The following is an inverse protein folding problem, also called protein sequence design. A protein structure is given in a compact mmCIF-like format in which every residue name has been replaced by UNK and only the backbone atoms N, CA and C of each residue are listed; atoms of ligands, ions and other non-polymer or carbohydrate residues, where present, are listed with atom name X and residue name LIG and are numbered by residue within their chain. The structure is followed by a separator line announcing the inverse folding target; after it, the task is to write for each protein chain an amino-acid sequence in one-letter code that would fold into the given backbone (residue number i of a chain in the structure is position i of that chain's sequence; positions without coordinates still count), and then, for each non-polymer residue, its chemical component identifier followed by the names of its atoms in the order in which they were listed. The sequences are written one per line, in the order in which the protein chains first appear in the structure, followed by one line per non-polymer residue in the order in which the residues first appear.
data_IF_808130174961
#
_entry.id   IF_808130174961
#
_cell.length_a   1.000
_cell.length_b   1.000
_cell.length_c   1.000
_cell.angle_alpha   90.00
_cell.angle_beta   90.00
_cell.angle_gamma   90.00
#
_symmetry.space_group_name_H-M   'P 1'
#
loop_
_entity.id
_entity.type
_entity.pdbx_description
1 polymer ?
#
# COMPACT_ATOMS: atom_id res chain seq x y z
N UNK A 1 14.87 -12.27 5.57
CA UNK A 1 13.58 -12.54 6.79
C UNK A 1 12.91 -13.44 6.01
N UNK A 2 12.14 -14.58 7.21
CA UNK A 2 11.32 -15.47 6.38
C UNK A 2 9.69 -14.61 6.78
N UNK A 3 8.77 -14.97 6.11
CA UNK A 3 7.50 -14.70 6.04
C UNK A 3 6.87 -14.64 7.59
N UNK A 4 7.11 -14.86 8.62
CA UNK A 4 6.82 -15.06 10.01
C UNK A 4 7.47 -13.63 10.59
N UNK A 5 8.44 -13.74 10.68
CA UNK A 5 9.03 -12.39 10.84
C UNK A 5 8.71 -11.18 10.22
N UNK A 6 8.36 -11.30 9.15
CA UNK A 6 8.18 -10.08 8.22
C UNK A 6 6.09 -9.59 8.74
N UNK A 7 5.55 -10.88 9.19
CA UNK A 7 4.36 -10.64 9.63
C UNK A 7 4.58 -10.00 11.29
N UNK A 8 5.11 -10.28 12.62
CA UNK A 8 5.80 -9.60 13.28
C UNK A 8 6.10 -8.36 13.56
N UNK A 9 7.04 -7.81 12.49
CA UNK A 9 7.77 -6.60 11.76
C UNK A 9 6.27 -5.74 11.48
N UNK A 10 5.92 -6.24 11.02
CA UNK A 10 4.60 -5.46 10.47
C UNK A 10 3.35 -5.08 11.69
N UNK A 11 3.49 -6.32 12.23
CA UNK A 11 1.96 -5.97 13.33
C UNK A 11 2.63 -4.95 14.06
N UNK A 12 4.12 -4.83 14.96
CA UNK A 12 4.67 -4.00 15.23
C UNK A 12 4.77 -2.95 14.45
N UNK A 13 4.88 -2.37 13.37
CA UNK A 13 4.80 -1.43 13.15
C UNK A 13 3.23 -0.96 13.09
N UNK A 14 2.25 -1.58 12.94
CA UNK A 14 0.57 -1.17 12.84
C UNK A 14 0.85 -0.84 14.10
N UNK A 15 0.51 -1.67 15.56
CA UNK A 15 0.89 -1.11 16.73
C UNK A 15 1.68 0.26 16.89
N UNK A 16 2.44 0.63 16.70
CA UNK A 16 3.46 2.04 16.47
C UNK A 16 2.80 2.90 15.59
N UNK A 17 2.07 2.77 14.71
CA UNK A 17 1.43 3.84 13.89
C UNK A 17 0.23 4.62 14.41
N UNK A 18 -0.82 3.03 14.68
CA UNK A 18 -2.18 3.54 15.28
C UNK A 18 -1.88 3.97 17.10
N UNK A 19 -0.79 3.88 17.65
CA UNK A 19 -0.75 4.93 18.92
C UNK A 19 -1.46 5.99 18.77
N UNK A 20 -2.25 6.69 19.70
CA UNK A 20 -2.63 7.14 20.07
C UNK A 20 -2.08 7.89 21.66
N UNK A 21 -2.03 9.40 21.11
CA UNK A 21 -1.87 10.50 22.61
C UNK A 21 -3.56 10.50 24.18
N UNK A 22 -2.95 10.98 24.98
CA UNK A 22 -3.94 10.59 25.26
C UNK A 22 -5.09 12.57 25.31
N UNK A 23 -5.24 12.66 24.01
CA UNK A 23 -6.20 13.59 23.50
C UNK A 23 -6.85 12.73 22.08
N UNK A 24 -6.01 11.31 22.09
CA UNK A 24 -6.78 10.65 20.87
C UNK A 24 -5.96 10.57 20.04
N UNK A 25 -5.27 12.09 19.52
CA UNK A 25 -4.45 11.93 18.16
C UNK A 25 -3.20 10.86 18.04
N UNK A 26 -3.03 10.58 16.67
CA UNK A 26 -1.70 9.59 16.91
C UNK A 26 -1.04 10.19 17.02
N UNK A 27 0.12 9.69 17.74
CA UNK A 27 1.59 9.56 18.37
C UNK A 27 2.81 10.22 16.83
N UNK A 28 2.17 9.26 15.48
CA UNK A 28 3.00 9.01 14.41
C UNK A 28 1.87 9.72 14.18
N UNK A 29 2.13 10.72 12.99
CA UNK A 29 1.23 11.57 12.44
C UNK A 29 1.70 10.83 10.41
N UNK A 30 0.21 10.59 10.00
CA UNK A 30 0.81 9.92 8.46
C UNK A 30 1.69 10.30 7.94
N UNK A 31 1.66 11.72 7.60
CA UNK A 31 2.96 11.97 6.56
C UNK A 31 4.59 12.19 7.42
N UNK A 32 4.55 11.23 8.81
CA UNK A 32 5.76 11.12 9.07
C UNK A 32 6.15 8.87 9.61
N UNK A 33 4.92 8.96 8.89
CA UNK A 33 5.08 7.26 8.75
C UNK A 33 5.30 6.89 7.32
N UNK A 34 6.44 5.59 7.49
CA UNK A 34 6.81 5.38 6.04
C UNK A 34 5.86 4.16 5.90
N UNK A 35 5.51 4.01 4.63
CA UNK A 35 5.22 2.86 3.91
C UNK A 35 5.67 1.45 4.47
N UNK A 36 5.35 0.96 4.52
CA UNK A 36 6.07 -1.19 4.43
C UNK A 36 5.96 -1.66 2.63
N UNK A 37 7.36 -2.08 2.80
CA UNK A 37 7.36 -2.57 1.06
C UNK A 37 7.85 -3.80 1.65
N UNK A 38 7.27 -4.92 1.67
CA UNK A 38 7.16 -6.60 1.14
C UNK A 38 7.70 -7.01 -0.01
N UNK A 39 9.36 -7.33 -0.15
CA UNK A 39 10.03 -7.83 -1.54
C UNK A 39 10.27 -9.15 -0.96
N UNK A 40 9.43 -9.95 -1.80
CA UNK A 40 9.59 -11.43 -2.11
C UNK A 40 8.81 -12.33 -3.27
N UNK A 41 9.45 -13.71 -2.94
CA UNK A 41 8.79 -14.31 -4.34
C UNK A 41 7.60 -13.98 -4.13
N UNK A 42 7.06 -14.53 -5.62
CA UNK A 42 5.37 -14.78 -5.46
C UNK A 42 5.12 -16.07 -4.49
N UNK A 43 3.92 -16.15 -4.09
CA UNK A 43 3.39 -17.44 -3.52
C UNK A 43 3.85 -17.74 -2.13
N UNK A 44 4.63 -16.75 -1.21
CA UNK A 44 5.17 -16.96 0.16
C UNK A 44 4.12 -16.18 1.37
N UNK A 45 2.60 -16.05 0.89
CA UNK A 45 1.59 -15.84 1.55
C UNK A 45 2.10 -14.04 1.88
N UNK A 46 2.26 -13.36 1.29
CA UNK A 46 1.99 -11.75 1.09
C UNK A 46 0.62 -11.36 1.98
N UNK A 47 -0.47 -11.65 1.28
CA UNK A 47 -1.63 -11.41 1.36
C UNK A 47 -2.34 -11.85 2.31
N UNK A 48 -1.85 -13.29 2.66
CA UNK A 48 -2.51 -14.37 3.75
C UNK A 48 -1.87 -13.37 4.96
N UNK A 49 -0.62 -13.01 5.52
CA UNK A 49 -0.07 -12.35 5.95
C UNK A 49 -0.65 -11.06 6.92
N UNK A 50 -1.54 -10.20 5.49
CA UNK A 50 -1.78 -9.17 6.14
C UNK A 50 -3.66 -9.05 6.38
N UNK A 51 -4.11 -10.33 6.27
CA UNK A 51 -5.61 -10.92 6.52
C UNK A 51 -5.02 -11.19 7.67
N UNK A 52 -4.19 -11.80 8.18
CA UNK A 52 -4.03 -12.33 9.58
C UNK A 52 -3.66 -11.03 10.92
N UNK A 53 -2.60 -10.49 10.00
CA UNK A 53 -2.32 -8.79 11.20
C UNK A 53 -3.75 -8.56 11.35
N UNK A 54 -4.52 -7.92 10.40
CA UNK A 54 -5.95 -6.99 10.28
C UNK A 54 -7.09 -8.16 11.52
N UNK A 55 -7.23 -9.30 11.36
CA UNK A 55 -8.08 -9.83 12.44
C UNK A 55 -6.87 -9.80 13.69
N UNK A 56 -5.95 -10.44 13.80
CA UNK A 56 -5.44 -10.48 15.18
C UNK A 56 -5.29 -8.55 15.73
N UNK A 57 -5.03 -8.11 14.87
CA UNK A 57 -5.20 -6.75 15.84
C UNK A 57 -6.87 -5.73 15.65
N UNK A 58 -7.77 -6.42 15.08
CA UNK A 58 -8.82 -6.20 14.86
C UNK A 58 -9.37 -4.62 14.28
N UNK A 59 -8.71 -4.79 13.01
CA UNK A 59 -8.30 -3.33 12.21
C UNK A 59 -8.91 -3.84 10.92
N UNK A 60 -9.51 -2.66 9.96
CA UNK A 60 -9.89 -3.11 8.87
C UNK A 60 -8.98 -3.43 7.68
N UNK A 61 -8.73 -4.29 6.79
CA UNK A 61 -8.25 -4.86 5.29
C UNK A 61 -8.84 -3.84 4.22
N UNK A 62 -8.42 -3.37 3.00
CA UNK A 62 -8.52 -2.90 1.83
C UNK A 62 -7.01 -3.42 1.09
N UNK A 63 -7.46 -4.77 0.17
CA UNK A 63 -6.14 -5.60 -0.28
C UNK A 63 -6.52 -5.14 -2.25
N UNK A 64 -5.78 -4.38 -2.95
CA UNK A 64 -5.80 -4.01 -4.39
C UNK A 64 -4.49 -5.23 -4.41
N UNK A 65 -4.77 -5.84 -5.84
CA UNK A 65 -3.45 -6.43 -6.93
C UNK A 65 -3.51 -5.07 -7.87
N UNK A 66 -2.19 -4.29 -8.13
CA UNK A 66 -2.35 -2.79 -8.78
C UNK A 66 -2.32 -3.39 -10.33
N UNK A 67 -1.66 -4.29 -10.87
CA UNK A 67 -1.62 -4.85 -11.99
C UNK A 67 -2.88 -4.74 -12.63
N UNK A 68 -4.16 -4.73 -12.18
CA UNK A 68 -5.57 -4.78 -12.62
C UNK A 68 -5.90 -3.45 -12.72
N UNK A 69 -5.64 -2.65 -12.70
CA UNK A 69 -5.66 -1.34 -12.34
C UNK A 69 -4.94 -0.72 -13.42
N UNK A 70 -5.51 0.49 -14.11
CA UNK A 70 -5.18 1.48 -15.12
C UNK A 70 -4.91 2.34 -14.30
N UNK A 71 -4.32 3.73 -15.09
CA UNK A 71 -3.91 5.03 -14.51
C UNK A 71 -5.37 5.38 -13.50
N UNK A 72 -6.24 6.02 -15.08
CA UNK A 72 -7.42 6.12 -14.39
C UNK A 72 -8.30 5.57 -13.30
N UNK A 73 -8.48 4.19 -13.23
CA UNK A 73 -9.05 3.98 -12.04
C UNK A 73 -8.19 3.74 -10.67
N UNK A 74 -7.03 3.94 -10.62
CA UNK A 74 -6.40 4.48 -9.73
C UNK A 74 -6.31 5.65 -9.08
N UNK A 75 -6.19 6.78 -9.90
CA UNK A 75 -5.79 8.36 -9.65
C UNK A 75 -7.33 8.94 -9.72
N UNK A 76 -8.01 8.20 -10.65
CA UNK A 76 -9.59 8.88 -11.02
C UNK A 76 -9.61 9.42 -12.23
N UNK A 77 -10.82 9.86 -13.10
CA UNK A 77 -11.23 10.42 -13.92
C UNK A 77 -10.91 12.33 -14.09
N UNK A 78 -10.17 12.38 -14.64
CA UNK A 78 -9.95 14.20 -14.58
C UNK A 78 -11.31 14.56 -15.76
N UNK A 79 -11.93 15.43 -15.11
CA UNK A 79 -13.42 16.59 -15.54
C UNK A 79 -12.85 18.19 -14.86
N UNK A 80 -13.75 19.08 -15.75
CA UNK A 80 -13.10 20.42 -15.58
C UNK A 80 -14.66 21.00 -15.16
N UNK A 81 -14.20 21.56 -14.13
CA UNK A 81 -14.99 22.19 -13.08
C UNK A 81 -14.25 23.90 -13.48
N UNK A 82 -15.33 24.71 -13.18
CA UNK A 82 -15.43 26.17 -13.35
C UNK A 82 -15.68 26.44 -12.11
N UNK A 83 -14.24 27.15 -11.53
CA UNK A 83 -14.28 27.93 -10.25
C UNK A 83 -13.58 29.55 -10.53
N UNK A 84 -14.62 30.29 -9.74
CA UNK A 84 -14.21 31.95 -9.30
C UNK A 84 -12.77 31.99 -8.45
N UNK A 85 -11.83 32.63 -9.26
CA UNK A 85 -10.97 33.09 -8.04
C UNK A 85 -10.63 34.48 -8.86
N UNK A 86 -10.60 35.76 -7.25
CA UNK A 86 -10.46 37.10 -7.70
C UNK A 86 -11.35 37.39 -8.49
N UNK A 87 -12.82 37.09 -8.92
CA UNK A 87 -14.13 38.00 -9.07
C UNK A 87 -13.94 37.18 -11.11
N UNK A 88 -12.73 36.66 -11.33
CA UNK A 88 -13.06 35.83 -12.62
C UNK A 88 -13.40 34.29 -12.30
N UNK A 89 -13.79 33.70 -13.28
CA UNK A 89 -14.28 32.12 -13.47
C UNK A 89 -12.85 32.00 -14.57
N UNK A 90 -12.59 30.49 -14.05
CA UNK A 90 -11.42 30.25 -14.50
C UNK A 90 -11.54 28.38 -14.70
N UNK A 91 -11.49 27.83 -15.99
CA UNK A 91 -11.90 26.30 -15.76
C UNK A 91 -10.51 25.47 -15.11
N UNK A 92 -10.64 24.78 -13.94
CA UNK A 92 -9.84 24.22 -13.86
C UNK A 92 -9.96 22.25 -13.81
N UNK A 93 -8.84 21.51 -13.81
CA UNK A 93 -9.07 19.96 -13.90
C UNK A 93 -8.63 19.57 -12.69
N UNK A 94 -10.07 18.43 -11.70
CA UNK A 94 -10.40 17.93 -11.50
C UNK A 94 -10.07 16.85 -11.29
N UNK A 95 -9.81 15.85 -10.27
CA UNK A 95 -10.19 14.46 -10.72
C UNK A 95 -10.76 13.68 -9.61
N UNK A 96 -11.71 12.94 -10.23
CA UNK A 96 -13.18 11.85 -9.65
C UNK A 96 -11.88 11.26 -8.00
N UNK A 97 -12.52 10.62 -7.49
CA UNK A 97 -11.89 10.22 -6.08
C UNK A 97 -11.38 8.53 -6.78
N UNK A 98 -10.25 8.28 -6.65
CA UNK A 98 -9.71 6.93 -6.30
C UNK A 98 -10.72 6.07 -6.07
N UNK A 99 -11.18 4.84 -6.97
CA UNK A 99 -11.17 3.34 -6.46
C UNK A 99 -10.66 2.91 -5.25
N UNK A 100 -9.64 3.36 -5.20
CA UNK A 100 -8.89 2.62 -4.10
C UNK A 100 -8.98 3.35 -2.84
N UNK A 101 -8.57 4.76 -3.20
CA UNK A 101 -9.43 5.87 -1.33
C UNK A 101 -10.52 5.54 -1.33
N UNK A 102 -11.79 5.36 -2.40
CA UNK A 102 -13.00 5.33 -2.34
C UNK A 102 -13.20 4.07 -1.16
N UNK A 103 -12.48 2.66 -1.63
CA UNK A 103 -12.74 1.45 -0.80
C UNK A 103 -12.18 1.58 0.98
N UNK A 104 -11.20 2.50 1.17
CA UNK A 104 -10.94 2.62 2.40
C UNK A 104 -12.01 3.65 2.99
N UNK A 105 -12.66 4.60 2.60
CA UNK A 105 -13.77 5.30 2.89
C UNK A 105 -15.21 4.26 3.21
N UNK A 106 -15.34 3.66 2.35
CA UNK A 106 -16.37 2.45 2.54
C UNK A 106 -16.12 1.79 3.86
N UNK A 107 -15.00 1.65 3.89
CA UNK A 107 -14.19 0.29 5.07
C UNK A 107 -14.56 1.03 6.36
N UNK A 108 -13.90 2.42 6.60
CA UNK A 108 -14.36 3.35 7.43
C UNK A 108 -16.01 3.48 7.69
N UNK A 109 -16.97 3.95 7.03
CA UNK A 109 -18.31 3.47 7.38
C UNK A 109 -18.65 2.19 7.62
N UNK A 110 -18.16 1.08 7.32
CA UNK A 110 -18.21 -0.07 7.51
C UNK A 110 -18.11 -0.07 9.30
N UNK A 111 -17.20 0.50 10.03
CA UNK A 111 -16.91 0.78 11.35
C UNK A 111 -15.67 0.16 11.04
N UNK A 112 -14.59 0.07 10.72
CA UNK A 112 -13.47 0.36 10.61
C UNK A 112 -12.55 1.49 10.56
N UNK A 113 -13.17 2.09 11.30
CA UNK A 113 -11.79 3.45 11.53
C UNK A 113 -10.17 3.60 11.27
N UNK A 114 -9.95 2.23 11.75
CA UNK A 114 -8.69 2.15 11.51
C UNK A 114 -8.35 1.06 10.64
N UNK A 115 -6.78 1.05 10.01
CA UNK A 115 -6.74 -0.65 8.67
C UNK A 115 -5.80 -0.49 8.00
N UNK A 116 -5.17 -1.39 7.47
CA UNK A 116 -4.08 -1.75 6.61
C UNK A 116 -5.11 -1.33 4.69
N UNK A 117 -4.17 -0.72 3.98
CA UNK A 117 -4.17 -0.60 2.61
C UNK A 117 -3.16 -1.23 2.13
N UNK A 118 -3.20 -2.26 1.75
CA UNK A 118 -2.36 -3.56 1.07
C UNK A 118 -2.38 -3.21 -0.29
N UNK A 119 -1.54 -2.85 -1.28
CA UNK A 119 -1.01 -2.81 -2.22
C UNK A 119 -0.25 -3.86 -3.05
N UNK A 120 -0.40 -5.20 -3.62
CA UNK A 120 0.17 -6.11 -4.31
C UNK A 120 0.65 -5.88 -5.59
N UNK A 121 1.85 -6.56 -6.10
CA UNK A 121 2.42 -5.93 -7.14
C UNK A 121 3.05 -4.95 -7.77
N UNK A 122 3.27 -4.45 -6.79
CA UNK A 122 3.20 -2.42 -6.65
C UNK A 122 4.20 -1.86 -8.01
N UNK A 123 5.33 -3.19 -7.83
CA UNK A 123 6.20 -2.81 -9.45
C UNK A 123 6.34 -3.93 -10.60
N UNK A 124 5.26 -4.51 -10.86
CA UNK A 124 4.74 -5.03 -11.67
C UNK A 124 4.15 -4.36 -12.47
N UNK A 125 3.23 -2.96 -12.41
CA UNK A 125 2.55 -2.04 -13.16
C UNK A 125 2.95 -1.86 -14.65
N UNK A 126 2.17 -0.90 -15.30
CA UNK A 126 2.70 -0.29 -16.58
C UNK A 126 3.35 0.51 -16.28
N UNK A 127 4.27 0.61 -17.49
CA UNK A 127 4.85 2.43 -17.56
C UNK A 127 4.33 3.35 -17.09
N UNK A 128 3.04 3.85 -17.40
CA UNK A 128 1.76 5.16 -17.38
C UNK A 128 1.49 4.61 -15.95
N UNK A 129 1.78 3.63 -15.71
CA UNK A 129 0.79 3.95 -13.97
C UNK A 129 1.99 3.83 -12.64
N UNK A 130 3.71 3.16 -13.16
CA UNK A 130 4.71 3.27 -12.27
C UNK A 130 4.59 4.74 -11.57
N UNK A 131 4.66 5.74 -12.66
CA UNK A 131 5.18 7.06 -11.82
C UNK A 131 4.58 7.71 -10.22
N UNK A 132 2.44 6.83 -11.33
CA UNK A 132 1.52 7.25 -9.66
C UNK A 132 1.83 6.53 -8.31
N UNK A 133 2.69 5.07 -8.60
CA UNK A 133 2.62 4.39 -7.47
C UNK A 133 3.89 4.61 -7.07
N UNK A 134 4.95 5.16 -7.46
CA UNK A 134 6.07 5.35 -6.82
C UNK A 134 5.31 7.03 -5.94
N UNK A 135 4.71 7.88 -6.65
CA UNK A 135 4.51 9.03 -5.91
C UNK A 135 3.24 8.86 -4.80
N UNK A 136 2.60 7.74 -4.71
CA UNK A 136 1.61 7.42 -3.57
C UNK A 136 2.47 6.80 -2.98
N UNK A 137 3.25 6.01 -3.01
CA UNK A 137 4.29 5.18 -1.94
C UNK A 137 5.07 6.72 -0.68
N UNK A 138 5.32 7.74 -1.58
CA UNK A 138 5.59 8.95 -1.18
C UNK A 138 4.87 9.92 -0.35
N UNK A 139 3.77 10.33 -1.54
CA UNK A 139 3.08 11.21 -0.75
C UNK A 139 1.52 11.08 -0.18
N UNK A 140 1.40 9.49 -0.12
CA UNK A 140 0.22 9.02 0.22
C UNK A 140 -1.07 9.31 -0.19
N UNK A 141 -0.93 9.87 -1.04
CA UNK A 141 -1.92 10.54 -2.37
C UNK A 141 -2.25 10.19 -3.28
N UNK A 142 -3.55 9.81 -4.08
CA UNK A 142 -3.93 9.08 -5.34
C UNK A 142 -4.49 10.61 -6.16
N UNK A 143 -3.90 11.72 -7.12
CA UNK A 143 -4.28 12.82 -7.26
C UNK A 143 -4.10 13.79 -5.94
N UNK A 144 -5.34 14.32 -5.60
CA UNK A 144 -5.82 15.14 -4.57
C UNK A 144 -6.37 14.48 -3.75
N UNK A 145 -6.53 13.18 -3.77
CA UNK A 145 -6.78 12.40 -2.26
C UNK A 145 -6.04 12.06 -1.71
N UNK A 146 -5.84 12.22 -0.21
CA UNK A 146 -5.42 11.30 0.77
C UNK A 146 -5.48 10.29 1.06
N UNK A 147 -4.91 9.19 1.52
CA UNK A 147 -5.40 8.48 2.65
C UNK A 147 -5.66 8.64 3.73
N UNK A 148 -6.97 8.64 4.42
CA UNK A 148 -7.16 9.07 5.53
C UNK A 148 -6.42 8.51 6.83
N UNK A 149 -5.92 9.27 8.05
CA UNK A 149 -5.44 8.80 9.14
C UNK A 149 -6.29 7.81 9.78
N UNK A 150 -5.52 6.69 10.38
CA UNK A 150 -5.32 5.50 11.04
C UNK A 150 -5.02 4.13 9.92
N UNK A 151 -5.30 4.63 8.75
CA UNK A 151 -4.91 3.71 7.91
C UNK A 151 -3.37 3.37 7.49
N UNK A 152 -3.01 2.55 7.31
CA UNK A 152 -1.34 2.46 7.28
C UNK A 152 -1.23 1.65 5.30
N UNK A 153 -0.02 2.27 4.87
CA UNK A 153 0.05 1.40 3.42
C UNK A 153 1.36 0.36 3.55
N UNK A 154 0.92 -0.85 3.06
CA UNK A 154 1.69 -1.56 2.73
C UNK A 154 1.74 -1.63 1.82
N UNK A 155 2.66 -2.10 0.68
CA UNK A 155 3.02 -2.56 -0.49
C UNK A 155 4.02 -3.76 -0.21
N UNK A 156 3.57 -4.68 -1.42
CA UNK A 156 4.34 -5.74 -1.53
C UNK A 156 4.71 -5.91 -3.24
N UNK A 157 6.08 -6.16 -3.51
CA UNK A 157 6.13 -6.55 -4.75
C UNK A 157 7.18 -7.93 -4.92
N UNK A 158 7.65 -8.34 -6.15
CA UNK A 158 8.55 -8.92 -6.40
C UNK A 158 9.71 -9.03 -7.03
N UNK A 159 10.49 -9.85 -6.04
CA UNK A 159 12.30 -9.60 -6.98
C UNK A 159 12.19 -9.40 -8.75
N UNK A 160 13.12 -8.98 -9.69
CA UNK A 160 13.07 -9.31 -10.98
C UNK A 160 13.72 -10.57 -10.91
N UNK A 161 14.02 -11.67 -10.01
CA UNK A 161 14.37 -13.30 -10.68
C UNK A 161 13.09 -13.69 -11.06
N UNK A 162 12.08 -13.30 -10.16
CA UNK A 162 10.57 -13.87 -10.66
C UNK A 162 10.08 -13.38 -11.58
N UNK A 163 10.07 -12.16 -12.53
CA UNK A 163 8.90 -11.22 -13.63
C UNK A 163 10.23 -10.36 -14.36
N UNK A 164 9.72 -10.61 -15.37
CA UNK A 164 11.07 -9.72 -16.37
C UNK A 164 9.97 -8.45 -16.39
N UNK A 165 9.07 -8.26 -16.05
CA UNK A 165 8.14 -7.22 -16.04
C UNK A 165 8.40 -6.29 -14.98
N UNK A 166 9.13 -6.49 -13.95
CA UNK A 166 9.65 -5.99 -12.63
C UNK A 166 10.22 -4.94 -12.72
N UNK A 167 10.16 -3.62 -12.31
CA UNK A 167 10.67 -2.52 -12.74
C UNK A 167 11.15 -2.68 -10.76
N UNK A 168 12.71 -1.96 -10.79
CA UNK A 168 13.22 -1.38 -9.97
C UNK A 168 13.12 -0.11 -9.00
N UNK A 169 12.76 -0.24 -7.85
CA UNK A 169 12.74 0.89 -7.05
C UNK A 169 14.05 1.62 -7.05
N UNK A 170 13.92 3.20 -7.43
CA UNK A 170 14.77 4.21 -7.31
C UNK A 170 15.19 4.39 -5.85
N UNK A 171 16.93 4.74 -5.70
CA UNK A 171 17.04 4.95 -3.57
C UNK A 171 16.58 6.14 -3.38
N UNK A 172 15.85 7.09 -3.79
CA UNK A 172 15.03 8.12 -3.00
C UNK A 172 13.32 7.39 -2.68
N UNK A 173 13.14 6.53 -3.87
CA UNK A 173 11.79 5.88 -2.95
C UNK A 173 12.02 4.89 -2.19
N UNK A 174 13.14 4.31 -2.16
CA UNK A 174 13.62 2.69 -0.85
C UNK A 174 13.75 4.11 0.01
N UNK A 175 14.33 5.18 0.22
CA UNK A 175 14.89 5.75 1.76
C UNK A 175 13.36 6.32 2.41
N UNK A 176 12.49 5.99 1.58
CA UNK A 176 10.76 6.62 2.34
C UNK A 176 9.86 5.63 2.78
N UNK A 177 10.22 4.19 2.28
CA UNK A 177 9.75 3.24 2.31
C UNK A 177 10.56 2.20 3.53
N UNK A 178 9.78 1.27 4.15
CA UNK A 178 10.05 0.47 5.04
C UNK A 178 10.32 -0.55 4.53
N UNK A 179 11.18 -1.16 3.96
CA UNK A 179 11.61 -1.95 2.90
C UNK A 179 12.31 -3.38 3.56
N UNK A 180 11.24 -4.46 3.36
CA UNK A 180 11.66 -5.58 4.03
C UNK A 180 11.74 -6.94 2.59
N UNK A 181 13.10 -7.79 2.88
CA UNK A 181 13.35 -8.58 2.31
C UNK A 181 12.73 -9.98 2.87
N UNK A 182 11.93 -10.70 1.97
CA UNK A 182 11.59 -12.03 2.11
C UNK A 182 11.91 -12.82 2.10
N UNK A 183 12.31 -14.17 2.51
CA UNK A 183 13.02 -15.54 1.39
C UNK A 183 12.01 -16.16 1.35
N UNK A 184 12.18 -16.80 0.17
CA UNK A 184 11.09 -17.97 0.83
C UNK A 184 11.82 -19.58 1.68
N UNK A 185 10.73 -19.72 2.46
CA UNK A 185 11.37 -20.48 3.14
C UNK A 185 11.24 -22.35 2.61
N UNK A 186 12.80 -22.26 2.35
CA UNK A 186 13.39 -23.68 1.86
C UNK A 186 13.03 -24.51 2.49
N UNK A 187 11.76 -25.27 2.65
CA UNK A 187 11.37 -26.84 3.14
C UNK A 187 12.57 -28.16 2.29
N UNK A 188 13.65 -28.25 2.80
CA UNK A 188 14.17 -28.97 2.32
C UNK A 188 13.45 -30.12 2.50
N UNK A 189 12.29 -30.79 1.66
CA UNK A 189 11.51 -32.08 1.65
C UNK A 189 12.92 -32.98 0.87
N UNK A 190 13.21 -33.74 2.05
CA UNK A 190 14.57 -34.66 2.51
C UNK A 190 13.95 -35.69 1.01
N UNK A 191 14.69 -36.06 -0.08
CA UNK A 191 14.33 -36.93 -1.03
C UNK A 191 14.07 -38.14 -0.04
N UNK A 192 12.78 -38.78 -0.74
CA UNK A 192 12.19 -39.86 0.17
C UNK A 192 13.66 -40.65 -1.00
N UNK A 193 14.10 -41.88 0.11
CA UNK A 193 14.38 -43.30 -0.36
C UNK A 193 13.68 -43.89 -1.40
N UNK A 194 13.60 -43.80 -2.26
CA UNK A 194 12.81 -45.02 -3.49
C UNK A 194 14.13 -46.04 -3.75
N UNK A 195 13.29 -47.44 -3.10
CA UNK A 195 13.83 -48.45 -3.15
C UNK A 195 14.18 -49.10 -4.65
#
# INVERSE_FOLDING_TARGET
MNIKQAKEEIKHTVTAYLKKDDEGRYKIPLIRQRPVLLMGPPGIGKTQIMEQIAEECKIGLVAYTITHHTRQSAVGLPFIKEMEFAGKEYSITEYTMSEIIASVYRKIEEGCPEGILFIDEINCVSETLAPTMLQFLQCKTFGNQAVPEGWIIVAAGNPPEYNKSVREFDMVTLDRVRCMQVEACLLYTSPSPRD
#
